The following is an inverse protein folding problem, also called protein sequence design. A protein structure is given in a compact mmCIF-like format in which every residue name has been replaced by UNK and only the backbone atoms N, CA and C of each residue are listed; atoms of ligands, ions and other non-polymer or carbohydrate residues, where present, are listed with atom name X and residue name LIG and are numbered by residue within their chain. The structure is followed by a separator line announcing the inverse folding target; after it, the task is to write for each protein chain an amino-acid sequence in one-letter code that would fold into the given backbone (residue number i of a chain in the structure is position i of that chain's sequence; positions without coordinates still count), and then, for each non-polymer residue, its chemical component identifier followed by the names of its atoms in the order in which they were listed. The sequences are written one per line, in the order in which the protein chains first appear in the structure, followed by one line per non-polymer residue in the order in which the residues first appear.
data_IF_442138934587
#
_entry.id   IF_442138934587
#
_cell.length_a   1.000
_cell.length_b   1.000
_cell.length_c   1.000
_cell.angle_alpha   90.00
_cell.angle_beta   90.00
_cell.angle_gamma   90.00
#
_symmetry.space_group_name_H-M   'P 1'
#
loop_
_entity.id
_entity.type
_entity.pdbx_description
1 polymer ?
#
# COMPACT_ATOMS: atom_id res chain seq x y z
N UNK A 1 9.46 1.84 14.30
CA UNK A 1 10.32 3.17 14.60
C UNK A 1 9.11 4.29 13.84
N UNK A 2 8.89 5.24 15.00
CA UNK A 2 7.84 6.03 14.93
C UNK A 2 8.74 7.43 13.47
N UNK A 3 7.50 7.86 12.67
CA UNK A 3 8.25 8.69 11.63
C UNK A 3 8.86 9.86 12.46
N UNK A 4 9.75 10.27 12.38
CA UNK A 4 10.78 11.75 12.76
C UNK A 4 10.20 12.90 11.78
N UNK A 5 9.05 13.84 12.29
CA UNK A 5 8.63 14.54 11.37
C UNK A 5 9.55 15.86 11.81
N UNK A 6 10.09 16.24 12.95
CA UNK A 6 11.26 17.23 13.04
C UNK A 6 12.12 17.70 11.71
N UNK A 7 12.63 16.41 11.72
CA UNK A 7 14.15 15.87 10.48
C UNK A 7 13.61 15.76 9.40
N UNK A 8 12.11 15.45 9.03
CA UNK A 8 11.43 15.95 7.53
C UNK A 8 11.17 17.25 7.85
N UNK A 9 10.89 18.36 8.41
CA UNK A 9 10.80 19.38 8.58
C UNK A 9 11.95 20.47 7.91
N UNK A 10 12.74 19.78 8.66
CA UNK A 10 14.25 20.26 8.47
C UNK A 10 14.89 19.48 7.21
N UNK A 11 14.54 18.82 6.69
CA UNK A 11 15.23 18.10 5.23
C UNK A 11 14.40 18.78 4.07
N UNK A 12 13.06 19.28 4.23
CA UNK A 12 12.05 19.73 3.53
C UNK A 12 12.39 21.42 3.21
N UNK A 13 12.78 22.05 4.17
CA UNK A 13 13.11 22.96 4.13
C UNK A 13 14.45 22.91 3.09
N UNK A 14 15.71 22.35 3.28
CA UNK A 14 16.93 22.08 2.73
C UNK A 14 16.95 22.06 1.27
N UNK A 15 15.58 21.25 0.91
CA UNK A 15 15.23 20.52 -0.68
C UNK A 15 14.85 22.18 -1.25
N UNK A 16 13.96 23.16 -0.46
CA UNK A 16 13.67 24.22 -1.39
C UNK A 16 14.65 25.19 -1.30
N UNK A 17 15.47 25.46 -0.46
CA UNK A 17 16.91 25.99 -0.69
C UNK A 17 17.81 25.69 -1.67
N UNK A 18 17.96 24.36 -1.26
CA UNK A 18 18.12 23.57 -2.76
C UNK A 18 18.04 23.93 -4.02
N UNK A 19 16.64 24.21 -4.18
CA UNK A 19 15.91 24.26 -5.72
C UNK A 19 16.50 25.79 -5.98
N UNK A 20 16.57 26.37 -5.03
CA UNK A 20 16.43 28.38 -5.21
C UNK A 20 15.30 28.96 -5.05
N UNK A 21 14.54 28.39 -3.96
CA UNK A 21 13.65 28.76 -3.55
C UNK A 21 13.31 29.45 -2.12
N UNK A 22 13.04 30.72 -1.65
CA UNK A 22 12.91 31.10 -0.63
C UNK A 22 11.81 30.59 0.82
N UNK A 23 12.16 29.60 1.14
CA UNK A 23 11.74 28.63 2.42
C UNK A 23 10.52 29.68 3.06
N UNK A 24 10.85 31.12 3.66
CA UNK A 24 10.55 32.29 4.19
C UNK A 24 9.45 32.75 3.57
N UNK A 25 9.23 32.38 2.33
CA UNK A 25 7.93 33.64 1.96
C UNK A 25 6.98 33.16 2.13
N UNK A 26 6.16 33.99 1.98
CA UNK A 26 4.44 33.22 2.36
C UNK A 26 3.98 31.71 2.12
N UNK A 27 4.26 31.51 0.85
CA UNK A 27 3.49 30.83 -0.10
C UNK A 27 4.65 29.14 0.52
N UNK A 28 5.52 29.18 1.10
CA UNK A 28 6.51 28.43 1.72
C UNK A 28 6.49 27.87 2.88
N UNK A 29 6.50 29.04 3.53
CA UNK A 29 6.75 29.11 5.43
C UNK A 29 6.26 27.95 5.75
N UNK A 30 5.50 27.23 6.13
CA UNK A 30 4.54 26.43 6.12
C UNK A 30 4.63 24.98 5.52
N UNK A 31 5.59 24.81 4.07
CA UNK A 31 5.47 23.61 3.75
C UNK A 31 6.16 22.69 4.34
N UNK A 32 6.90 22.90 4.86
CA UNK A 32 8.17 21.35 5.69
C UNK A 32 7.29 21.06 6.42
N UNK A 33 6.39 21.87 7.70
CA UNK A 33 5.32 21.08 8.79
C UNK A 33 4.18 20.61 7.63
N UNK A 34 3.79 21.03 6.64
CA UNK A 34 2.51 20.64 5.56
C UNK A 34 3.30 19.05 5.08
N UNK A 35 4.41 18.88 4.41
CA UNK A 35 5.06 18.11 4.14
C UNK A 35 5.26 16.99 5.16
N UNK A 36 5.72 17.56 6.63
CA UNK A 36 6.00 16.45 7.28
C UNK A 36 4.82 15.72 7.63
N UNK A 37 3.46 16.50 7.97
CA UNK A 37 2.07 15.92 8.48
C UNK A 37 1.76 14.72 7.56
N UNK A 38 1.71 15.01 5.90
CA UNK A 38 1.39 14.41 4.93
C UNK A 38 2.38 13.17 4.70
N UNK A 39 3.37 13.50 5.19
CA UNK A 39 4.29 12.05 5.32
C UNK A 39 3.95 11.20 6.95
N UNK A 40 3.61 11.34 7.61
CA UNK A 40 3.38 10.92 8.62
C UNK A 40 1.94 9.90 8.38
N UNK A 41 1.32 10.95 7.22
CA UNK A 41 0.03 10.06 7.13
C UNK A 41 -0.05 8.85 6.01
N UNK A 42 0.61 9.46 5.17
CA UNK A 42 0.90 8.65 4.20
C UNK A 42 2.13 7.02 3.87
N UNK A 43 2.46 7.21 4.66
CA UNK A 43 3.56 6.40 5.59
C UNK A 43 3.26 5.61 6.63
N UNK A 44 2.17 6.03 7.08
CA UNK A 44 1.72 5.36 8.23
C UNK A 44 2.45 4.20 8.67
N UNK A 45 1.78 2.95 7.77
CA UNK A 45 1.91 1.57 7.50
C UNK A 45 3.61 1.17 7.45
N UNK A 46 4.78 2.12 7.64
CA UNK A 46 6.21 2.10 7.52
C UNK A 46 6.45 1.68 9.03
N UNK A 47 5.26 2.03 10.08
CA UNK A 47 5.83 1.78 11.21
C UNK A 47 5.19 0.36 12.13
N UNK A 48 4.78 -0.23 11.12
CA UNK A 48 4.72 -1.92 11.40
C UNK A 48 4.78 -2.81 10.16
N UNK A 49 5.20 -4.30 10.64
CA UNK A 49 5.70 -4.93 10.06
C UNK A 49 3.84 -5.95 9.93
N UNK A 50 4.40 -6.62 8.38
CA UNK A 50 3.33 -7.35 7.80
C UNK A 50 2.84 -8.08 9.23
N UNK A 51 3.03 -8.48 10.21
CA UNK A 51 2.88 -9.16 11.36
C UNK A 51 1.47 -8.82 12.10
N UNK A 52 2.28 -7.51 12.13
CA UNK A 52 1.28 -6.23 13.50
C UNK A 52 0.29 -5.67 12.59
N UNK A 53 0.37 -5.59 11.50
CA UNK A 53 -0.79 -4.77 10.54
C UNK A 53 -1.92 -6.31 10.38
N UNK A 54 -1.46 -7.45 10.23
CA UNK A 54 -2.69 -8.81 10.21
C UNK A 54 -2.82 -8.83 11.70
N UNK A 55 -2.29 -8.99 13.01
CA UNK A 55 -2.68 -8.92 14.59
C UNK A 55 -4.20 -7.54 14.12
N UNK A 56 -3.80 -6.52 13.62
CA UNK A 56 -5.04 -5.35 13.81
C UNK A 56 -5.89 -5.47 13.29
N UNK A 57 -5.60 -6.40 12.16
CA UNK A 57 -7.10 -6.39 11.54
C UNK A 57 -7.54 -8.25 10.89
N UNK A 58 -7.26 -8.68 12.26
CA UNK A 58 -7.45 -10.59 12.06
C UNK A 58 -8.78 -10.55 12.70
N UNK A 59 -9.63 -10.01 12.76
CA UNK A 59 -11.07 -10.27 13.38
C UNK A 59 -11.89 -11.36 12.11
N UNK A 60 -12.23 -12.29 12.08
CA UNK A 60 -12.66 -13.52 11.91
C UNK A 60 -14.20 -13.91 12.19
N UNK A 61 -14.71 -14.85 10.97
CA UNK A 61 -15.97 -15.10 11.44
C UNK A 61 -15.80 -16.74 11.05
N UNK A 62 -16.80 -17.20 12.08
CA UNK A 62 -16.62 -18.85 11.71
C UNK A 62 -17.16 -19.16 10.24
N UNK A 63 -17.14 -19.66 9.04
CA UNK A 63 -17.28 -20.15 7.80
C UNK A 63 -18.45 -21.85 7.75
N UNK A 64 -19.51 -21.67 7.72
CA UNK A 64 -19.93 -23.11 7.29
C UNK A 64 -19.49 -23.78 6.21
N UNK A 65 -18.75 -23.21 5.24
CA UNK A 65 -18.50 -23.45 3.98
C UNK A 65 -18.11 -24.73 3.66
N UNK A 66 -17.97 -25.04 2.64
CA UNK A 66 -17.30 -26.89 1.75
C UNK A 66 -15.95 -26.86 1.67
N UNK A 67 -15.21 -25.93 2.53
CA UNK A 67 -13.53 -25.65 2.11
C UNK A 67 -12.99 -24.84 0.75
N UNK A 68 -14.31 -24.98 0.04
CA UNK A 68 -13.75 -24.51 -1.77
C UNK A 68 -14.63 -23.27 -2.27
N UNK A 69 -15.34 -22.58 -1.89
CA UNK A 69 -15.81 -21.52 -1.39
C UNK A 69 -14.46 -20.39 -1.62
N UNK A 70 -14.48 -19.52 -2.36
CA UNK A 70 -13.60 -18.37 -2.75
C UNK A 70 -14.10 -17.05 -1.91
N UNK A 71 -13.41 -16.51 -1.35
CA UNK A 71 -13.96 -15.02 -0.89
C UNK A 71 -12.83 -14.11 -2.31
N UNK A 72 -13.65 -12.92 -2.61
CA UNK A 72 -12.85 -12.26 -3.46
C UNK A 72 -13.42 -10.89 -3.50
N UNK A 73 -12.65 -10.04 -3.08
CA UNK A 73 -13.21 -8.47 -2.52
C UNK A 73 -11.92 -7.57 -4.15
N UNK A 74 -13.20 -7.08 -4.60
CA UNK A 74 -12.21 -6.37 -5.80
C UNK A 74 -12.46 -4.82 -5.65
N UNK A 75 -11.67 -4.45 -6.69
CA UNK A 75 -11.45 -2.73 -6.77
C UNK A 75 -11.28 -2.14 -5.67
N UNK A 76 -10.67 -2.21 -4.56
CA UNK A 76 -10.32 -1.58 -3.33
C UNK A 76 -9.54 -0.52 -3.83
N UNK A 77 -9.44 0.87 -3.99
CA UNK A 77 -8.80 1.90 -4.14
C UNK A 77 -7.67 2.43 -2.61
N UNK A 78 -6.45 2.20 -3.52
CA UNK A 78 -5.26 2.89 -3.01
C UNK A 78 -4.26 3.62 -3.47
N UNK A 79 -3.51 4.35 -2.54
CA UNK A 79 -2.60 4.45 -3.08
C UNK A 79 -1.44 5.14 -2.47
N UNK A 80 -0.12 4.99 -2.99
CA UNK A 80 0.93 4.52 -2.50
C UNK A 80 2.15 5.46 -3.37
N UNK A 81 3.56 4.94 -2.70
CA UNK A 81 4.59 5.65 -3.17
C UNK A 81 5.68 4.64 -3.99
N UNK A 82 6.04 5.49 -4.78
CA UNK A 82 6.96 4.63 -5.70
C UNK A 82 8.63 4.86 -4.57
N UNK A 83 9.35 3.77 -3.87
CA UNK A 83 10.49 3.86 -3.60
C UNK A 83 11.47 4.45 -4.02
N UNK A 84 11.84 3.94 -5.94
CA UNK A 84 12.91 4.68 -6.30
C UNK A 84 12.80 6.51 -6.99
N UNK A 85 11.61 7.05 -5.87
CA UNK A 85 11.72 8.73 -6.17
C UNK A 85 10.34 9.37 -5.93
N UNK A 86 10.31 8.62 -4.36
CA UNK A 86 9.24 9.15 -3.26
C UNK A 86 7.67 10.00 -3.90
N UNK A 87 7.45 8.98 -5.53
CA UNK A 87 6.53 9.80 -6.12
C UNK A 87 5.51 8.88 -6.36
N UNK A 88 4.52 9.59 -6.18
CA UNK A 88 2.88 8.70 -6.56
C UNK A 88 2.25 8.01 -7.05
N UNK A 89 1.87 6.89 -6.90
CA UNK A 89 1.12 5.81 -7.68
C UNK A 89 0.00 6.14 -7.18
N UNK A 90 -0.86 5.90 -8.69
CA UNK A 90 -2.27 6.59 -8.26
C UNK A 90 -3.17 5.56 -9.34
N UNK A 91 -4.69 6.23 -8.63
CA UNK A 91 -5.48 5.34 -9.94
C UNK A 91 -5.66 3.59 -9.55
N UNK A 92 -5.02 3.23 -7.91
CA UNK A 92 -4.45 1.84 -8.06
C UNK A 92 -5.91 1.24 -7.58
N UNK A 93 -5.66 0.14 -8.11
CA UNK A 93 -7.08 -1.17 -7.47
C UNK A 93 -6.40 -1.80 -7.19
N UNK A 94 -6.30 -2.85 -5.89
CA UNK A 94 -6.22 -3.94 -5.50
C UNK A 94 -7.26 -4.92 -5.33
N UNK A 95 -7.09 -5.72 -6.01
CA UNK A 95 -8.24 -7.08 -6.19
C UNK A 95 -7.50 -8.39 -4.94
N UNK A 96 -8.24 -8.68 -4.03
CA UNK A 96 -7.86 -10.07 -3.22
C UNK A 96 -8.81 -10.75 -3.30
N UNK A 97 -8.11 -12.24 -3.18
CA UNK A 97 -8.93 -13.56 -3.69
C UNK A 97 -8.02 -14.59 -2.30
N UNK A 98 -9.01 -15.17 -1.44
CA UNK A 98 -9.02 -16.17 -0.90
C UNK A 98 -9.57 -17.29 -0.67
N UNK A 99 -8.86 -18.34 -0.31
CA UNK A 99 -9.75 -19.73 0.39
C UNK A 99 -10.02 -19.80 1.74
N UNK A 100 -11.31 -19.27 2.14
CA UNK A 100 -11.29 -19.77 3.58
C UNK A 100 -10.83 -20.91 3.78
N UNK A 101 -9.85 -21.19 5.46
CA UNK A 101 -9.81 -22.10 6.14
C UNK A 101 -10.69 -22.57 7.08
N UNK A 102 -11.97 -22.64 7.33
CA UNK A 102 -13.06 -22.73 8.31
C UNK A 102 -13.11 -21.48 8.86
N UNK A 103 -12.58 -20.47 8.41
CA UNK A 103 -13.18 -18.92 8.64
C UNK A 103 -12.94 -18.02 7.75
N UNK A 104 -13.77 -16.90 7.92
CA UNK A 104 -13.91 -16.01 6.93
C UNK A 104 -13.58 -14.54 7.10
N UNK A 105 -12.21 -13.91 6.89
CA UNK A 105 -11.59 -12.85 7.53
C UNK A 105 -13.06 -11.43 7.09
N UNK A 106 -13.09 -10.70 8.16
CA UNK A 106 -14.22 -9.59 7.72
C UNK A 106 -13.79 -8.69 6.38
N UNK A 107 -14.97 -8.49 5.82
CA UNK A 107 -14.54 -7.73 4.25
C UNK A 107 -13.68 -6.45 4.69
N UNK A 108 -14.27 -5.56 5.67
CA UNK A 108 -13.91 -4.59 5.76
C UNK A 108 -12.48 -4.21 6.01
N UNK A 109 -11.89 -5.76 6.98
CA UNK A 109 -10.57 -5.73 7.04
C UNK A 109 -9.17 -6.00 6.02
N UNK A 110 -10.23 -6.42 5.11
CA UNK A 110 -9.40 -6.53 3.76
C UNK A 110 -8.91 -5.46 3.23
N UNK A 111 -9.58 -4.78 3.23
CA UNK A 111 -9.82 -3.22 2.60
C UNK A 111 -8.30 -2.39 3.00
N UNK A 112 -8.64 -2.52 4.75
CA UNK A 112 -7.68 -1.91 5.58
C UNK A 112 -6.40 -2.40 5.72
N UNK A 113 -6.42 -3.61 5.46
CA UNK A 113 -4.95 -4.71 4.92
C UNK A 113 -4.02 -3.63 3.84
N UNK A 114 -5.12 -3.64 3.07
CA UNK A 114 -4.39 -3.21 1.60
C UNK A 114 -3.95 -1.57 1.58
N UNK A 115 -4.55 -0.93 2.17
CA UNK A 115 -4.75 0.74 2.70
C UNK A 115 -3.41 0.71 3.22
N UNK A 116 -3.14 -0.19 4.62
CA UNK A 116 -2.32 0.16 5.62
C UNK A 116 -0.80 -0.36 4.80
N UNK A 117 -0.99 -1.38 4.32
CA UNK A 117 0.65 -2.00 3.02
C UNK A 117 0.75 -1.22 1.71
N UNK A 118 -0.41 -0.51 1.35
CA UNK A 118 -0.13 1.08 0.54
C UNK A 118 0.70 2.09 1.24
N UNK A 119 0.22 2.22 2.33
CA UNK A 119 1.22 3.33 3.37
C UNK A 119 2.24 3.53 3.44
N UNK A 120 3.41 2.82 2.05
CA UNK A 120 4.68 2.66 2.73
C UNK A 120 5.37 3.28 1.53
N UNK A 121 6.83 3.14 1.41
CA UNK A 121 7.69 3.45 -0.06
C UNK A 121 7.39 2.07 -0.34
N UNK A 122 6.95 1.82 -1.99
CA UNK A 122 6.73 0.22 -2.27
C UNK A 122 7.43 0.26 -3.70
N UNK A 123 7.55 -0.82 -3.87
CA UNK A 123 7.33 -1.65 -5.33
C UNK A 123 5.93 -2.23 -6.11
N UNK A 124 5.05 -2.12 -6.48
CA UNK A 124 4.08 -2.47 -6.84
C UNK A 124 4.02 -4.07 -6.62
N UNK A 125 5.00 -4.52 -7.20
CA UNK A 125 5.06 -6.43 -7.29
C UNK A 125 5.00 -6.59 -5.60
N UNK A 126 6.40 -5.77 -4.62
CA UNK A 126 6.13 -5.93 -3.27
C UNK A 126 4.90 -5.28 -2.45
N UNK A 127 4.31 -4.62 -2.76
CA UNK A 127 2.73 -4.30 -2.27
C UNK A 127 2.12 -5.53 -2.31
N UNK A 128 2.17 -6.30 -3.38
CA UNK A 128 1.17 -7.46 -3.90
C UNK A 128 1.55 -8.94 -3.06
N UNK A 129 2.95 -8.89 -2.50
CA UNK A 129 3.46 -9.62 -1.97
C UNK A 129 3.17 -9.34 -0.39
N UNK A 130 3.49 -8.06 0.02
CA UNK A 130 3.05 -7.66 1.82
C UNK A 130 1.83 -7.78 2.17
N UNK A 131 0.46 -7.82 0.88
CA UNK A 131 -0.57 -7.67 0.97
C UNK A 131 -1.49 -9.22 0.64
N UNK A 132 -0.71 -10.42 0.54
CA UNK A 132 -0.80 -11.75 0.00
C UNK A 132 -0.10 -12.39 1.19
N UNK A 133 1.07 -12.16 2.49
CA UNK A 133 1.35 -12.43 3.66
C UNK A 133 0.27 -11.70 4.76
N UNK A 134 0.06 -10.58 4.61
CA UNK A 134 -0.66 -9.93 5.34
C UNK A 134 -2.17 -10.82 5.59
N UNK A 135 -2.88 -10.63 4.15
CA UNK A 135 -3.69 -11.89 4.52
C UNK A 135 -3.89 -13.18 4.89
N UNK A 136 -2.83 -13.74 4.30
CA UNK A 136 -2.73 -15.37 4.62
C UNK A 136 -2.56 -15.36 6.39
N UNK A 137 -1.96 -14.32 7.18
CA UNK A 137 -1.79 -14.20 8.51
C UNK A 137 -2.98 -13.77 9.14
N UNK A 138 -3.51 -12.84 8.65
CA UNK A 138 -4.70 -12.39 9.33
C UNK A 138 -6.04 -13.26 8.91
N UNK A 139 -6.12 -14.31 7.63
CA UNK A 139 -7.05 -15.08 7.60
C UNK A 139 -6.50 -16.74 8.33
N UNK A 140 -5.74 -16.61 8.39
CA UNK A 140 -5.19 -18.46 8.54
C UNK A 140 -5.34 -19.42 7.20
N UNK A 141 -5.13 -18.79 6.13
CA UNK A 141 -5.10 -19.18 4.28
C UNK A 141 -4.04 -19.02 4.50
N UNK A 142 -3.43 -19.75 3.53
CA UNK A 142 -1.61 -19.92 2.38
C UNK A 142 -2.73 -19.79 1.25
N UNK A 143 -3.80 -19.78 1.05
CA UNK A 143 -4.26 -19.63 -0.25
C UNK A 143 -4.75 -18.48 -0.71
N UNK A 144 -4.30 -17.44 -1.23
CA UNK A 144 -4.15 -15.90 -1.71
C UNK A 144 -3.45 -15.72 -2.95
N UNK A 145 -4.50 -15.05 -3.44
CA UNK A 145 -4.20 -14.30 -4.80
C UNK A 145 -4.35 -12.71 -4.28
N UNK A 146 -3.35 -11.63 -4.88
CA UNK A 146 -3.55 -9.97 -5.02
C UNK A 146 -3.26 -10.01 -6.80
N UNK A 147 -4.17 -9.28 -7.34
CA UNK A 147 -4.10 -8.22 -8.31
C UNK A 147 -4.01 -7.39 -8.10
N UNK A 148 -3.07 -5.97 -8.69
CA UNK A 148 -2.85 -4.71 -8.23
C UNK A 148 -2.51 -3.83 -9.73
N UNK A 149 -3.30 -2.85 -10.33
CA UNK A 149 -3.45 -2.53 -11.68
C UNK A 149 -3.57 -0.65 -10.72
N UNK A 150 -2.12 0.10 -11.55
CA UNK A 150 -2.12 0.98 -11.59
C UNK A 150 -1.19 2.12 -11.99
N UNK A 151 -1.24 3.47 -12.03
CA UNK A 151 -0.66 4.62 -12.65
C UNK A 151 0.54 4.66 -11.62
N UNK A 152 1.75 5.39 -12.41
CA UNK A 152 3.45 5.94 -11.64
C UNK A 152 3.84 7.13 -12.26
N UNK A 153 3.63 8.14 -10.96
CA UNK A 153 3.90 9.49 -11.56
C UNK A 153 5.01 9.67 -11.90
N UNK A 154 6.14 8.46 -11.70
CA UNK A 154 7.56 8.59 -11.97
C UNK A 154 7.54 8.39 -13.54
N UNK A 155 6.53 7.68 -14.03
CA UNK A 155 6.26 7.50 -15.41
C UNK A 155 5.63 8.32 -16.30
N UNK A 156 4.42 8.92 -15.91
CA UNK A 156 3.37 10.10 -16.08
C UNK A 156 3.76 11.30 -16.18
N UNK A 157 4.57 11.90 -14.80
CA UNK A 157 4.99 13.32 -14.87
C UNK A 157 6.33 13.85 -14.91
N UNK A 158 7.44 12.87 -15.58
CA UNK A 158 8.80 12.94 -15.56
C UNK A 158 9.54 11.72 -16.85
N UNK A 159 10.28 12.16 -17.46
CA UNK A 159 11.13 10.64 -17.89
C UNK A 159 10.06 10.66 -19.06
N UNK A 160 10.17 9.47 -19.26
CA UNK A 160 8.71 9.22 -21.12
C UNK A 160 7.73 9.56 -20.66
N UNK A 161 7.25 10.56 -20.04
CA UNK A 161 6.01 10.87 -19.78
C UNK A 161 4.87 10.20 -20.20
N UNK A 162 4.47 8.86 -20.51
CA UNK A 162 3.83 8.08 -20.82
C UNK A 162 2.56 8.29 -19.50
N UNK A 163 1.54 8.92 -20.08
CA UNK A 163 -0.06 9.16 -19.06
C UNK A 163 -1.08 7.94 -19.44
N UNK A 164 -0.65 7.07 -20.66
CA UNK A 164 -2.08 6.44 -21.55
C UNK A 164 -1.84 4.99 -20.57
N UNK A 165 -0.23 4.63 -20.33
CA UNK A 165 0.00 2.95 -19.92
C UNK A 165 -0.48 3.17 -18.11
N UNK A 166 -0.64 1.88 -18.18
CA UNK A 166 -1.11 1.30 -17.03
C UNK A 166 -0.54 -0.14 -16.25
N UNK A 167 0.33 -0.23 -15.07
CA UNK A 167 0.64 -1.40 -14.84
C UNK A 167 0.17 -2.12 -13.65
N UNK A 168 0.19 -3.93 -14.35
CA UNK A 168 -0.53 -4.32 -13.82
C UNK A 168 -0.21 -5.38 -13.10
N UNK A 169 0.29 -5.94 -12.14
CA UNK A 169 0.91 -7.28 -11.23
C UNK A 169 0.14 -7.83 -10.33
N UNK A 170 0.46 -9.53 -10.33
CA UNK A 170 -0.20 -10.63 -9.75
C UNK A 170 0.64 -11.07 -8.66
N UNK A 171 0.21 -11.28 -7.67
CA UNK A 171 1.03 -12.28 -6.66
C UNK A 171 0.00 -13.69 -6.00
N UNK A 172 0.69 -14.53 -6.54
CA UNK A 172 -0.27 -15.67 -5.66
C UNK A 172 0.76 -16.35 -4.84
N UNK A 173 -0.25 -17.44 -3.56
CA UNK A 173 0.55 -17.51 -2.77
C UNK A 173 -0.52 -19.50 -2.49
N UNK A 174 0.25 -20.28 -2.05
CA UNK A 174 -0.72 -22.01 -1.86
C UNK A 174 -1.16 -22.17 -3.26
N UNK A 175 -2.36 -22.66 -3.18
CA UNK A 175 -2.73 -23.59 -4.44
C UNK A 175 -2.96 -22.48 -5.89
N UNK A 176 -3.03 -21.14 -5.66
CA UNK A 176 -2.87 -20.52 -6.36
C UNK A 176 -2.00 -20.23 -7.78
N UNK A 177 -0.66 -20.60 -6.94
CA UNK A 177 0.45 -20.92 -7.57
C UNK A 177 0.35 -21.89 -8.75
N UNK A 178 0.02 -23.12 -8.35
CA UNK A 178 0.58 -24.24 -9.00
C UNK A 178 -1.30 -24.55 -10.37
N UNK A 179 -2.21 -23.91 -10.07
CA UNK A 179 -3.10 -23.69 -10.97
C UNK A 179 -3.58 -22.27 -11.05
N UNK A 180 -2.60 -21.62 -11.58
CA UNK A 180 -3.05 -20.01 -12.21
C UNK A 180 -2.34 -20.66 -13.73
#
# INVERSE_FOLDING_TARGET
MAIDKEAIKEHIKGILIALGDDPEREGLRETPERVANMYEEVFEGMNYTNAEIAEMFSKTFDSPGSGNDMVIVRDIEVFSYCEHHLALMYDMKVSVAYLPNGKVLGLSKIARIADMAAKRLQLQEKLGSDIAEIIALASGSEDVAVFIEGKHSCMTARGIRNCSSSTRSTTFRGRFETDA
#
